data_IF_758353922168
#
_entry.id   IF_758353922168
#
_cell.length_a   1.000
_cell.length_b   1.000
_cell.length_c   1.000
_cell.angle_alpha   90.00
_cell.angle_beta   90.00
_cell.angle_gamma   90.00
#
_symmetry.space_group_name_H-M   'P 1'
#
loop_
_entity.id
_entity.type
_entity.pdbx_description
1 polymer ?
#
# COMPACT_ATOMS: atom_id res chain seq x y z
N UNK A 1 -36.09 2.78 -22.37
CA UNK A 1 -35.20 1.39 -22.16
C UNK A 1 -33.92 1.76 -22.01
N UNK A 2 -33.19 2.68 -21.20
CA UNK A 2 -31.99 3.31 -20.70
C UNK A 2 -31.52 3.91 -19.60
N UNK A 3 -31.05 3.27 -18.48
CA UNK A 3 -31.05 3.10 -17.20
C UNK A 3 -30.24 2.27 -16.41
N UNK A 4 -28.99 0.91 -17.06
CA UNK A 4 -28.58 -0.10 -16.57
C UNK A 4 -26.99 0.13 -16.82
N UNK A 5 -26.63 0.88 -17.85
CA UNK A 5 -24.85 1.05 -17.94
C UNK A 5 -24.14 1.62 -17.07
N UNK A 6 -24.76 2.98 -15.75
CA UNK A 6 -23.86 3.66 -14.80
C UNK A 6 -23.50 2.88 -13.57
N UNK A 7 -24.15 1.60 -13.30
CA UNK A 7 -23.71 1.45 -12.15
C UNK A 7 -22.68 0.27 -12.10
N UNK A 8 -22.75 -0.54 -12.58
CA UNK A 8 -22.18 -1.82 -13.31
C UNK A 8 -20.46 -1.22 -14.07
N UNK A 9 -20.08 -0.18 -14.29
CA UNK A 9 -19.07 0.26 -15.12
C UNK A 9 -18.13 0.73 -14.42
N UNK A 10 -18.83 1.66 -12.86
CA UNK A 10 -18.25 2.36 -11.98
C UNK A 10 -18.26 1.43 -11.00
N UNK A 11 -18.33 0.28 -10.81
CA UNK A 11 -18.15 -0.76 -10.11
C UNK A 11 -17.28 -1.55 -9.86
N UNK A 12 -16.56 -1.65 -11.23
CA UNK A 12 -15.20 -2.72 -11.63
C UNK A 12 -14.22 -1.37 -11.36
N UNK A 13 -14.16 0.17 -11.33
CA UNK A 13 -13.41 1.06 -11.22
C UNK A 13 -12.64 0.70 -9.93
N UNK A 14 -13.28 0.70 -8.89
CA UNK A 14 -12.37 0.77 -7.14
C UNK A 14 -12.06 -0.59 -7.32
N UNK A 15 -12.32 -1.69 -7.40
CA UNK A 15 -11.63 -3.03 -7.26
C UNK A 15 -10.42 -2.78 -8.18
N UNK A 16 -10.39 -2.54 -9.49
CA UNK A 16 -9.34 -2.85 -10.56
C UNK A 16 -8.35 -2.00 -10.19
N UNK A 17 -8.57 -0.65 -9.10
CA UNK A 17 -7.81 0.31 -8.60
C UNK A 17 -7.45 0.16 -7.62
N UNK A 18 -7.88 -0.69 -6.45
CA UNK A 18 -7.17 -1.37 -5.62
C UNK A 18 -6.31 -2.49 -5.26
N UNK A 19 -6.53 -3.39 -6.91
CA UNK A 19 -5.68 -4.69 -7.58
C UNK A 19 -4.64 -3.97 -8.37
N UNK A 20 -4.86 -2.83 -8.77
CA UNK A 20 -3.88 -1.81 -9.34
C UNK A 20 -2.30 -0.90 -8.17
N UNK A 21 -2.90 -0.65 -7.15
CA UNK A 21 -2.47 -0.27 -6.03
C UNK A 21 -1.67 -1.38 -5.73
N UNK A 22 -2.32 -2.59 -5.15
CA UNK A 22 -1.49 -4.11 -4.90
C UNK A 22 -0.75 -4.66 -5.90
N UNK A 23 -0.99 -4.41 -6.94
CA UNK A 23 -0.16 -4.91 -8.32
C UNK A 23 1.03 -3.90 -8.12
N UNK A 24 1.03 -2.46 -8.11
CA UNK A 24 2.48 -2.10 -7.93
C UNK A 24 3.23 -2.18 -7.11
N UNK A 25 2.59 -2.14 -5.31
CA UNK A 25 3.32 -2.90 -4.12
C UNK A 25 3.51 -4.19 -4.34
N UNK A 26 3.23 -4.63 -4.99
CA UNK A 26 3.84 -6.25 -5.32
C UNK A 26 4.84 -6.10 -6.29
N UNK A 27 4.77 -5.20 -6.99
CA UNK A 27 6.10 -4.99 -7.99
C UNK A 27 7.36 -4.20 -7.74
N UNK A 28 7.07 -3.24 -6.76
CA UNK A 28 7.84 -2.31 -5.59
C UNK A 28 8.98 -3.31 -4.39
N UNK A 29 8.02 -4.59 -4.10
CA UNK A 29 8.49 -5.60 -3.24
C UNK A 29 9.29 -6.59 -3.48
N UNK A 30 8.89 -7.02 -4.87
CA UNK A 30 9.57 -7.31 -5.76
C UNK A 30 11.38 -6.90 -6.42
N UNK A 31 10.90 -6.18 -6.66
CA UNK A 31 12.41 -4.95 -7.04
C UNK A 31 13.34 -4.85 -5.69
N UNK A 32 12.86 -4.89 -4.35
CA UNK A 32 13.87 -4.74 -3.54
C UNK A 32 14.35 -6.28 -3.24
N UNK A 33 13.21 -7.26 -3.70
CA UNK A 33 14.11 -8.45 -3.29
C UNK A 33 15.30 -8.76 -4.14
N UNK A 34 14.93 -8.36 -5.85
CA UNK A 34 15.67 -9.01 -7.03
C UNK A 34 16.96 -7.81 -7.31
N UNK A 35 16.68 -6.59 -6.77
CA UNK A 35 17.47 -5.57 -7.12
C UNK A 35 17.83 -4.69 -5.47
N UNK A 36 18.10 -5.22 -4.61
CA UNK A 36 18.46 -4.77 -3.26
C UNK A 36 18.98 -3.28 -3.52
N UNK A 37 20.39 -3.30 -3.89
CA UNK A 37 21.27 -2.09 -4.26
C UNK A 37 20.67 -1.21 -5.04
N UNK A 38 19.94 -1.70 -6.04
CA UNK A 38 19.38 -0.29 -7.01
C UNK A 38 18.24 0.35 -6.04
N UNK A 39 17.39 -0.61 -5.93
CA UNK A 39 16.04 -0.07 -4.94
C UNK A 39 16.94 0.85 -3.85
N UNK A 40 17.71 0.38 -2.86
CA UNK A 40 18.98 0.94 -1.88
C UNK A 40 18.87 2.97 -2.13
N UNK A 41 20.13 2.53 -3.13
CA UNK A 41 20.57 3.92 -3.75
C UNK A 41 18.72 4.48 -4.39
N UNK A 42 17.85 4.15 -4.60
CA UNK A 42 16.72 4.94 -4.86
C UNK A 42 16.19 5.73 -3.64
N UNK A 43 15.88 4.53 -2.77
CA UNK A 43 15.80 5.00 -1.32
C UNK A 43 16.87 6.06 -0.58
N UNK A 44 18.11 5.67 -1.24
CA UNK A 44 19.55 6.80 -1.16
C UNK A 44 19.11 8.59 -1.57
N UNK A 45 18.78 8.55 -2.74
CA UNK A 45 18.35 9.84 -3.41
C UNK A 45 17.28 10.32 -2.65
N UNK A 46 16.41 9.46 -2.26
CA UNK A 46 14.74 10.23 -1.96
C UNK A 46 15.23 10.63 -0.17
N UNK A 47 15.94 9.99 0.28
CA UNK A 47 16.06 10.57 2.09
C UNK A 47 16.96 11.17 1.82
N UNK A 48 18.31 10.67 1.50
CA UNK A 48 19.91 11.60 1.77
C UNK A 48 19.87 12.48 0.66
N UNK A 49 19.21 12.77 -0.57
CA UNK A 49 19.39 13.19 -1.81
C UNK A 49 20.99 12.71 -2.69
N UNK A 50 21.21 11.47 -2.01
CA UNK A 50 22.47 10.85 -2.62
C UNK A 50 22.25 9.32 -2.71
N UNK A 51 22.43 8.97 -3.34
CA UNK A 51 22.27 7.44 -4.29
C UNK A 51 23.65 6.50 -3.74
N UNK A 52 25.21 7.77 -2.94
CA UNK A 52 25.83 7.14 -2.79
C UNK A 52 26.13 6.93 -1.34
N UNK A 53 25.08 7.78 -0.40
CA UNK A 53 25.33 8.12 1.05
C UNK A 53 25.36 6.76 1.87
N UNK A 54 24.93 5.54 1.36
CA UNK A 54 25.31 4.45 1.97
C UNK A 54 26.73 3.66 2.36
N UNK A 55 27.13 3.42 0.73
CA UNK A 55 28.27 2.81 0.51
C UNK A 55 29.44 3.85 1.14
N UNK A 56 28.94 5.29 1.19
CA UNK A 56 30.11 6.18 1.37
C UNK A 56 30.28 6.30 2.94
N UNK A 57 29.05 5.99 3.88
CA UNK A 57 28.92 6.13 5.66
C UNK A 57 29.05 4.75 6.15
N UNK A 58 28.95 3.61 5.52
CA UNK A 58 29.36 2.22 6.13
C UNK A 58 30.19 1.70 5.52
N UNK A 59 30.57 0.51 6.78
CA UNK A 59 31.45 -0.35 5.96
C UNK A 59 30.94 -1.18 4.89
N UNK A 60 31.67 -2.27 3.94
CA UNK A 60 30.84 -3.42 2.88
C UNK A 60 30.26 -3.97 4.02
N UNK A 61 30.32 -4.29 5.14
CA UNK A 61 29.86 -5.82 5.52
C UNK A 61 28.64 -5.25 6.56
N UNK A 62 28.46 -3.77 7.15
CA UNK A 62 26.82 -2.99 7.03
C UNK A 62 26.05 -2.97 6.07
N UNK A 63 26.63 -2.63 4.70
CA UNK A 63 26.05 -2.31 3.61
C UNK A 63 25.13 -3.73 3.01
N UNK A 64 25.83 -4.76 3.39
CA UNK A 64 25.43 -6.21 2.59
C UNK A 64 24.36 -6.60 3.97
N UNK A 65 24.37 -5.95 5.12
CA UNK A 65 23.73 -6.28 5.82
C UNK A 65 22.29 -5.45 5.69
N UNK A 66 22.50 -4.41 5.33
CA UNK A 66 21.21 -3.54 5.00
C UNK A 66 20.50 -3.88 3.80
N UNK A 67 21.39 -4.43 2.68
CA UNK A 67 20.33 -5.03 1.70
C UNK A 67 19.95 -6.13 1.96
N UNK A 68 20.42 -7.13 2.71
CA UNK A 68 19.48 -8.28 3.38
C UNK A 68 18.17 -8.05 3.88
N UNK A 69 18.39 -6.85 5.04
CA UNK A 69 17.08 -6.19 5.64
C UNK A 69 15.99 -5.89 4.64
N UNK A 70 16.73 -4.57 3.89
CA UNK A 70 15.96 -4.53 2.64
C UNK A 70 15.46 -5.38 1.65
N UNK A 71 15.69 -6.84 1.57
CA UNK A 71 15.29 -7.54 0.82
C UNK A 71 14.07 -8.32 1.39
N UNK A 72 14.76 -8.50 2.55
CA UNK A 72 13.44 -8.92 3.62
C UNK A 72 12.06 -8.11 3.52
N UNK A 73 12.24 -7.14 3.65
CA UNK A 73 11.20 -6.15 3.68
C UNK A 73 10.47 -5.99 2.66
N UNK A 74 10.81 -6.42 1.44
CA UNK A 74 10.64 -6.61 0.19
C UNK A 74 10.02 -7.81 -0.52
N UNK A 75 10.04 -9.18 0.64
CA UNK A 75 9.69 -10.24 0.64
C UNK A 75 8.23 -9.61 1.60
N UNK A 76 8.48 -9.10 2.30
CA UNK A 76 7.50 -9.01 3.24
C UNK A 76 6.12 -8.06 2.76
N UNK A 77 6.47 -7.15 2.08
CA UNK A 77 5.74 -6.45 1.12
C UNK A 77 4.75 -7.66 -0.03
N UNK A 78 6.02 -8.14 -0.64
CA UNK A 78 5.02 -9.21 -1.72
C UNK A 78 4.61 -9.85 -0.88
N UNK A 79 4.46 -10.86 0.37
CA UNK A 79 3.57 -11.13 0.87
C UNK A 79 2.21 -10.51 1.14
N UNK A 80 2.74 -9.71 1.81
CA UNK A 80 1.17 -8.19 2.18
C UNK A 80 0.48 -8.41 0.71
N UNK A 81 0.88 -8.04 0.27
CA UNK A 81 0.53 -7.63 -1.44
C UNK A 81 -0.52 -8.66 -2.28
N UNK A 82 0.31 -9.99 -1.94
CA UNK A 82 -0.66 -11.13 -2.74
C UNK A 82 -2.06 -10.68 -1.60
N UNK A 83 -1.82 -10.86 -0.19
CA UNK A 83 -2.95 -11.42 0.67
C UNK A 83 -3.98 -9.99 -0.03
N UNK A 84 -4.10 -8.98 -0.20
CA UNK A 84 -4.68 -7.66 -0.43
C UNK A 84 -5.26 -8.31 -1.47
N UNK A 85 -4.51 -8.77 -2.87
CA UNK A 85 -5.18 -9.09 -3.71
C UNK A 85 -5.89 -10.28 -3.55
N UNK A 86 -5.79 -10.93 -3.01
CA UNK A 86 -6.49 -12.23 -2.31
C UNK A 86 -7.95 -12.24 -1.96
N UNK A 87 -7.76 -10.47 -0.75
CA UNK A 87 -8.87 -10.38 -0.44
C UNK A 87 -9.61 -9.72 -1.26
N UNK A 88 -9.12 -8.88 -2.01
CA UNK A 88 -9.77 -8.00 -3.07
C UNK A 88 -10.37 -8.77 -3.97
N UNK A 89 -10.44 -9.97 -4.20
CA UNK A 89 -10.65 -10.58 -5.41
C UNK A 89 -11.97 -11.46 -4.75
N UNK A 90 -11.69 -12.20 -3.37
CA UNK A 90 -12.27 -12.47 -2.99
C UNK A 90 -13.16 -12.27 -1.94
N UNK A 91 -13.09 -11.92 -0.48
CA UNK A 91 -14.14 -11.54 0.00
C UNK A 91 -14.56 -9.98 -0.13
N UNK A 92 -14.01 -8.76 -0.45
CA UNK A 92 -14.68 -7.87 -1.08
C UNK A 92 -15.39 -7.80 -2.37
N UNK A 93 -14.75 -8.52 -3.17
CA UNK A 93 -15.76 -8.85 -4.44
C UNK A 93 -17.44 -9.79 -4.04
N UNK A 94 -17.42 -10.50 -2.81
CA UNK A 94 -18.25 -11.28 -2.62
C UNK A 94 -19.24 -10.09 -1.63
N UNK A 95 -18.88 -8.91 -1.47
CA UNK A 95 -19.17 -7.90 -0.14
C UNK A 95 -19.70 -8.64 1.29
N UNK A 96 -18.54 -9.26 1.54
CA UNK A 96 -18.09 -9.37 3.08
C UNK A 96 -17.63 -8.12 3.73
N UNK A 97 -18.65 -7.09 4.60
CA UNK A 97 -18.46 -6.30 5.36
C UNK A 97 -17.18 -6.21 5.87
N UNK A 98 -16.94 -7.19 6.77
CA UNK A 98 -15.40 -7.12 7.70
C UNK A 98 -14.56 -7.07 6.82
N UNK A 99 -13.94 -7.83 5.10
CA UNK A 99 -13.17 -7.41 4.97
C UNK A 99 -12.61 -6.51 4.38
N UNK A 100 -13.40 -5.34 4.37
CA UNK A 100 -13.16 -4.15 4.08
C UNK A 100 -12.36 -3.39 5.50
N UNK A 101 -12.60 -3.95 6.62
CA UNK A 101 -12.58 -3.43 8.34
C UNK A 101 -11.46 -3.54 8.34
N UNK A 102 -10.95 -5.17 8.06
CA UNK A 102 -9.33 -6.05 7.96
C UNK A 102 -8.65 -5.21 7.26
N UNK A 103 -9.41 -5.12 6.40
CA UNK A 103 -8.00 -4.46 4.94
C UNK A 103 -7.48 -3.29 5.52
N UNK A 104 -8.58 -1.88 5.77
CA UNK A 104 -8.22 -1.16 6.46
C UNK A 104 -7.65 -1.33 7.95
N UNK A 105 -8.04 -1.77 8.34
CA UNK A 105 -7.31 -2.26 9.84
C UNK A 105 -5.59 -2.51 9.74
N UNK A 106 -5.44 -3.63 8.49
CA UNK A 106 -4.02 -3.49 8.19
C UNK A 106 -3.22 -2.62 7.43
N UNK A 107 -4.11 -1.46 6.83
CA UNK A 107 -3.16 -0.36 6.28
C UNK A 107 -2.84 0.50 7.40
N UNK A 108 -3.72 0.48 8.51
CA UNK A 108 -3.18 1.47 9.79
C UNK A 108 -2.76 0.70 10.76
N UNK A 109 -2.31 -0.08 10.69
CA UNK A 109 -1.51 -1.00 11.81
C UNK A 109 0.28 -1.30 11.25
N UNK A 110 0.18 -0.66 9.77
CA UNK A 110 1.19 -0.56 9.08
C UNK A 110 1.86 1.11 9.36
N UNK A 111 0.82 1.59 8.51
CA UNK A 111 0.97 3.29 8.11
C UNK A 111 1.32 3.66 9.93
N UNK A 112 0.58 3.45 11.11
CA UNK A 112 0.48 4.46 12.22
C UNK A 112 1.95 4.20 12.93
N UNK A 113 2.13 3.05 12.93
CA UNK A 113 3.96 2.84 13.22
C UNK A 113 5.00 3.55 12.62
N UNK A 114 4.91 3.27 11.22
CA UNK A 114 5.93 2.87 10.25
C UNK A 114 6.32 4.88 10.47
N UNK A 115 5.19 5.51 10.34
CA UNK A 115 5.41 7.15 10.03
C UNK A 115 5.58 7.67 11.61
N UNK A 116 4.89 6.90 12.55
CA UNK A 116 5.20 7.77 14.20
C UNK A 116 6.39 7.62 14.34
N UNK A 117 7.23 6.36 13.59
CA UNK A 117 8.72 6.24 13.88
C UNK A 117 9.64 7.24 12.65
N UNK A 118 9.31 7.40 11.88
CA UNK A 118 10.00 8.16 10.48
C UNK A 118 9.79 9.36 10.92
N UNK A 119 9.05 9.84 11.77
CA UNK A 119 9.01 11.10 12.24
C UNK A 119 9.86 11.81 13.86
N UNK A 120 9.77 10.82 14.47
CA UNK A 120 10.76 11.11 15.45
C UNK A 120 12.42 10.26 15.62
N UNK A 121 12.39 9.65 14.27
CA UNK A 121 13.85 9.69 13.71
C UNK A 121 14.50 10.60 12.85
N UNK A 122 13.49 11.71 12.49
CA UNK A 122 13.71 12.47 11.76
C UNK A 122 13.78 12.26 10.62
N UNK A 123 13.33 11.05 10.08
CA UNK A 123 12.85 10.97 8.19
C UNK A 123 11.14 11.35 7.93
N UNK A 124 11.71 12.35 7.67
CA UNK A 124 9.95 13.19 7.56
C UNK A 124 10.06 12.59 5.92
N UNK A 125 10.77 12.40 4.73
CA UNK A 125 10.19 11.75 3.40
C UNK A 125 10.21 10.85 3.57
N UNK A 126 10.39 9.64 4.40
CA UNK A 126 9.65 8.72 4.60
C UNK A 126 8.07 8.72 5.49
N UNK A 127 8.26 10.02 5.88
CA UNK A 127 6.27 10.01 6.44
C UNK A 127 5.45 10.69 5.09
N UNK A 128 6.33 11.33 4.48
CA UNK A 128 5.81 11.71 3.10
C UNK A 128 5.25 10.97 1.97
N UNK A 129 6.00 9.87 2.03
CA UNK A 129 6.14 8.57 0.96
C UNK A 129 5.13 7.55 1.52
N UNK A 130 4.70 7.64 2.75
CA UNK A 130 3.67 6.80 3.61
C UNK A 130 2.56 7.59 3.88
N UNK A 131 2.26 8.41 3.27
CA UNK A 131 1.63 9.53 3.32
C UNK A 131 0.49 9.53 1.97
N UNK A 132 1.69 9.15 0.97
CA UNK A 132 0.65 9.32 -0.64
C UNK A 132 0.59 7.46 -0.85
N UNK A 133 1.18 6.27 0.11
CA UNK A 133 1.01 5.28 -0.31
C UNK A 133 -0.48 4.97 0.86
N UNK A 134 -0.41 5.35 1.45
CA UNK A 134 -1.90 4.92 2.72
C UNK A 134 -2.89 5.87 1.93
N UNK A 135 -2.69 7.26 1.55
CA UNK A 135 -3.80 8.11 0.54
C UNK A 135 -4.74 7.04 -0.50
N UNK A 136 -3.55 6.50 -1.33
CA UNK A 136 -3.70 5.66 -2.76
C UNK A 136 -4.44 4.30 -2.08
N UNK A 137 -4.30 3.75 -1.01
CA UNK A 137 -5.08 2.81 -0.47
C UNK A 137 -6.31 3.46 0.45
N UNK A 138 -6.19 4.51 1.11
CA UNK A 138 -7.06 5.30 1.25
C UNK A 138 -8.74 5.42 0.60
N UNK A 139 -8.02 6.33 -0.52
CA UNK A 139 -9.29 6.48 -2.19
C UNK A 139 -9.85 5.40 -2.46
N UNK A 140 -9.33 4.02 -2.85
CA UNK A 140 -9.54 2.90 -2.98
C UNK A 140 -10.62 2.73 -2.10
N UNK A 141 -10.52 2.66 -0.34
CA UNK A 141 -11.07 2.18 0.61
C UNK A 141 -12.38 2.86 0.36
N UNK A 142 -12.33 4.26 0.37
CA UNK A 142 -13.30 5.09 0.22
C UNK A 142 -14.14 4.90 -0.59
N UNK A 143 -14.07 4.87 -1.59
CA UNK A 143 -14.91 4.40 -2.61
C UNK A 143 -15.61 2.87 -2.34
N UNK A 144 -14.86 1.87 -2.25
CA UNK A 144 -15.84 1.01 -1.50
C UNK A 144 -16.90 1.05 -0.11
N UNK A 145 -16.39 2.00 0.87
CA UNK A 145 -17.19 2.09 1.67
C UNK A 145 -18.70 2.72 1.84
N UNK A 146 -18.32 3.78 0.18
CA UNK A 146 -19.48 4.74 0.33
C UNK A 146 -20.40 4.27 -0.94
N UNK A 147 -20.17 2.66 -1.03
CA UNK A 147 -21.39 1.87 -1.96
C UNK A 147 -22.18 0.83 -1.09
N UNK A 148 -21.51 0.42 0.17
CA UNK A 148 -22.52 -0.52 0.99
C UNK A 148 -23.12 0.28 2.18
N UNK A 149 -23.06 1.24 2.08
CA UNK A 149 -23.99 1.86 2.62
C UNK A 149 -25.87 1.83 1.79
N UNK A 150 -26.69 1.33 2.10
CA UNK A 150 -27.91 1.67 1.09
C UNK A 150 -28.52 2.78 1.92
N UNK A 151 -29.26 3.63 0.74
CA UNK A 151 -30.09 4.58 1.28
C UNK A 151 -31.56 3.73 2.30
N UNK A 152 -31.25 4.42 3.98
CA UNK A 152 -32.07 4.01 4.57
C UNK A 152 -33.33 4.46 3.83
N UNK A 153 -34.13 4.36 3.47
CA UNK A 153 -35.21 4.62 3.23
C UNK A 153 -36.27 5.14 4.14
N UNK A 154 -36.20 6.35 4.11
CA UNK A 154 -36.93 7.34 5.01
C UNK A 154 -38.67 6.42 4.66
N UNK A 155 -39.05 5.64 4.49
CA UNK A 155 -40.68 5.31 4.40
C UNK A 155 -41.59 4.48 5.56
N UNK A 156 -40.71 4.18 6.54
CA UNK A 156 -41.41 3.59 7.58
C UNK A 156 -41.11 4.51 8.96
N UNK A 157 -41.25 5.12 9.26
CA UNK A 157 -41.92 5.79 10.68
C UNK A 157 -42.74 7.56 10.99
#
# INVERSE_FOLDING_TARGET
MMASRSTTETSMGGYRFLLGVAGVTLLMGLAMVLLPGVTLQAFGLMIYRDAAAMPAQFSPEAVRYIQLVHAVLGATIVGWAVLIGGVVVGALRRGESRALLWLTASIAAWFVPDTAYSLISGYWQNAVFNLLFAAAFGVALWQGARRRTPAMSRSER
#
